data_IF_613581689394
#
_entry.id   IF_613581689394
#
_cell.length_a   1.000
_cell.length_b   1.000
_cell.length_c   1.000
_cell.angle_alpha   90.00
_cell.angle_beta   90.00
_cell.angle_gamma   90.00
#
_symmetry.space_group_name_H-M   'P 1'
#
loop_
_entity.id
_entity.type
_entity.pdbx_description
1 polymer ?
#
# COMPACT_ATOMS: atom_id res chain seq x y z
N UNK A 1 13.29 -10.75 3.92
CA UNK A 1 12.12 -10.05 3.71
C UNK A 1 10.77 -10.69 3.58
N UNK A 2 10.58 -10.56 5.14
CA UNK A 2 9.06 -11.52 5.33
C UNK A 2 7.86 -10.84 4.19
N UNK A 3 7.50 -11.38 3.18
CA UNK A 3 5.87 -10.96 2.38
C UNK A 3 4.95 -11.81 3.53
N UNK A 4 3.68 -10.79 3.88
CA UNK A 4 2.13 -11.63 3.87
C UNK A 4 1.93 -12.47 3.03
N UNK A 5 1.63 -13.48 3.34
CA UNK A 5 0.63 -14.28 2.09
C UNK A 5 -0.77 -14.49 3.15
N UNK A 6 -1.65 -13.98 2.63
CA UNK A 6 -3.16 -13.95 2.60
C UNK A 6 -3.95 -15.13 1.57
N UNK A 7 -3.40 -16.43 2.21
CA UNK A 7 -4.48 -17.86 1.51
C UNK A 7 -5.89 -17.29 1.41
N UNK A 8 -6.82 -17.19 0.61
CA UNK A 8 -8.29 -17.64 1.10
C UNK A 8 -9.11 -18.51 0.57
N UNK A 9 -8.14 -19.81 1.42
CA UNK A 9 -8.62 -21.52 0.83
C UNK A 9 -10.37 -21.78 1.01
N UNK A 10 -11.05 -21.02 0.88
CA UNK A 10 -12.42 -21.37 1.48
C UNK A 10 -13.57 -20.57 0.50
N UNK A 11 -13.32 -20.08 -0.41
CA UNK A 11 -14.56 -19.51 -1.57
C UNK A 11 -13.89 -19.61 -3.02
N UNK A 12 -14.49 -20.51 -3.68
CA UNK A 12 -14.35 -20.75 -5.19
C UNK A 12 -14.09 -19.66 -6.18
N UNK A 13 -14.09 -18.37 -5.70
CA UNK A 13 -13.92 -17.30 -6.28
C UNK A 13 -13.19 -16.48 -5.54
N UNK A 14 -12.44 -16.50 -3.99
CA UNK A 14 -11.65 -15.77 -3.29
C UNK A 14 -10.64 -14.49 -4.44
N UNK A 15 -10.66 -13.67 -4.35
CA UNK A 15 -9.37 -12.76 -4.79
C UNK A 15 -8.10 -13.11 -3.75
N UNK A 16 -6.86 -13.36 -4.10
CA UNK A 16 -5.99 -13.74 -3.60
C UNK A 16 -5.26 -11.78 -3.06
N UNK A 17 -4.55 -11.80 -2.27
CA UNK A 17 -3.94 -10.34 -1.53
C UNK A 17 -2.75 -10.07 -1.13
N UNK A 18 -1.40 -9.64 -1.70
CA UNK A 18 -0.31 -9.89 -0.94
C UNK A 18 0.02 -8.34 -0.55
N UNK A 19 0.21 -7.87 0.36
CA UNK A 19 1.01 -6.81 0.86
C UNK A 19 1.96 -6.52 0.70
N UNK A 20 2.70 -6.39 -0.30
CA UNK A 20 4.78 -5.81 0.17
C UNK A 20 4.12 -4.47 0.55
N UNK A 21 6.08 -4.02 0.70
CA UNK A 21 6.51 -3.05 1.26
C UNK A 21 6.47 -1.90 0.35
N UNK A 22 6.37 -2.04 -0.75
CA UNK A 22 5.97 -0.76 -1.83
C UNK A 22 4.56 -1.19 -3.14
N UNK A 23 4.23 -2.33 -2.94
CA UNK A 23 3.35 -2.68 -3.90
C UNK A 23 2.24 -3.50 -2.85
N UNK A 24 1.02 -3.74 -3.71
CA UNK A 24 0.32 -4.30 -3.11
C UNK A 24 -0.32 -5.21 -4.70
N UNK A 25 -0.01 -6.25 -4.25
CA UNK A 25 -0.79 -7.72 -5.67
C UNK A 25 -2.16 -8.48 -5.20
N UNK A 26 -3.09 -7.95 -6.09
CA UNK A 26 -4.41 -8.52 -6.23
C UNK A 26 -4.22 -9.51 -7.46
N UNK A 27 -4.87 -10.47 -6.85
CA UNK A 27 -4.60 -11.67 -7.72
C UNK A 27 -6.22 -12.02 -7.33
N UNK A 28 -6.78 -11.82 -9.01
CA UNK A 28 -8.09 -12.27 -9.54
C UNK A 28 -8.19 -13.17 -9.48
N UNK A 29 -9.27 -14.30 -9.07
CA UNK A 29 -9.03 -15.55 -9.14
C UNK A 29 -10.51 -15.60 -10.66
N UNK A 30 -10.42 -16.26 -11.78
CA UNK A 30 -11.21 -16.83 -12.47
C UNK A 30 -11.86 -17.87 -12.78
N UNK A 31 -12.66 -18.37 -13.00
CA UNK A 31 -12.58 -20.55 -12.89
C UNK A 31 -11.67 -20.19 -14.37
N UNK A 32 -10.98 -20.05 -15.40
CA UNK A 32 -9.94 -20.47 -16.18
C UNK A 32 -8.53 -19.28 -15.99
N UNK A 33 -8.90 -18.75 -15.24
CA UNK A 33 -7.33 -17.59 -15.18
C UNK A 33 -7.41 -17.15 -14.32
N UNK A 34 -6.17 -16.38 -13.97
CA UNK A 34 -5.93 -15.44 -12.66
C UNK A 34 -5.39 -14.21 -13.38
N UNK A 35 -5.88 -12.98 -13.48
CA UNK A 35 -5.52 -11.72 -13.13
C UNK A 35 -4.52 -11.29 -12.36
N UNK A 36 -3.51 -10.78 -12.46
CA UNK A 36 -2.31 -10.20 -11.75
C UNK A 36 -2.35 -8.63 -11.82
N UNK A 37 -2.98 -7.77 -10.77
CA UNK A 37 -2.76 -6.30 -10.67
C UNK A 37 -1.83 -6.02 -9.63
N UNK A 38 -1.01 -5.26 -9.91
CA UNK A 38 -0.36 -4.87 -9.06
C UNK A 38 -0.38 -3.17 -8.65
N UNK A 39 -0.51 -2.40 -7.66
CA UNK A 39 -0.93 -0.65 -7.08
C UNK A 39 0.25 -0.42 -6.46
N UNK A 40 1.20 0.48 -6.24
CA UNK A 40 2.26 1.14 -5.18
C UNK A 40 1.30 1.32 -4.37
N UNK A 41 2.08 1.37 -2.88
CA UNK A 41 1.67 1.83 -2.02
C UNK A 41 1.04 3.93 -2.07
N UNK A 42 2.20 4.11 -2.58
CA UNK A 42 2.30 5.63 -2.45
C UNK A 42 1.32 6.07 -3.46
N UNK A 43 0.64 4.96 -4.85
CA UNK A 43 -0.37 5.28 -5.47
C UNK A 43 -1.89 4.94 -5.01
N UNK A 44 -1.98 4.35 -3.41
CA UNK A 44 -3.18 4.32 -3.01
C UNK A 44 -3.94 5.36 -2.06
N UNK A 45 -4.92 5.81 -2.50
CA UNK A 45 -5.51 7.14 -2.17
C UNK A 45 -6.56 6.51 -0.57
N UNK A 46 -7.22 5.95 -0.96
CA UNK A 46 -7.85 5.13 0.74
C UNK A 46 -8.07 3.61 0.27
N UNK A 47 -8.57 2.96 1.65
CA UNK A 47 -9.00 1.62 1.75
C UNK A 47 -10.49 1.33 2.79
N UNK A 48 -11.29 1.04 1.77
CA UNK A 48 -12.66 1.07 2.54
C UNK A 48 -13.15 -0.38 2.92
N UNK A 49 -14.19 -0.05 3.73
CA UNK A 49 -14.64 -1.38 4.46
C UNK A 49 -15.92 -1.38 4.11
N UNK A 50 -16.45 -2.30 3.18
CA UNK A 50 -18.42 -2.19 3.72
C UNK A 50 -18.78 -3.72 3.73
N UNK A 51 -19.61 -3.46 4.67
CA UNK A 51 -20.38 -4.85 4.81
C UNK A 51 -20.87 -5.41 3.45
N UNK A 52 -21.06 -6.40 3.22
CA UNK A 52 -21.67 -6.52 1.58
C UNK A 52 -23.02 -6.46 1.72
N UNK A 53 -24.04 -6.10 1.64
CA UNK A 53 -25.40 -5.44 1.63
C UNK A 53 -26.25 -6.70 0.73
N UNK A 54 -25.87 -7.63 0.02
CA UNK A 54 -26.50 -8.54 -0.94
C UNK A 54 -25.44 -10.40 0.34
N UNK A 55 -24.88 -9.76 1.44
CA UNK A 55 -24.49 -11.11 1.96
C UNK A 55 -24.89 -10.60 3.40
N UNK A 56 -26.11 -11.26 4.22
CA UNK A 56 -26.41 -11.00 5.23
C UNK A 56 -25.53 -11.90 6.75
N UNK A 57 -24.33 -11.62 6.11
CA UNK A 57 -23.31 -12.82 7.26
C UNK A 57 -21.94 -11.47 7.52
N UNK A 58 -22.44 -11.36 8.28
CA UNK A 58 -21.00 -10.36 9.46
C UNK A 58 -19.90 -10.75 9.53
N UNK A 59 -19.37 -11.69 8.84
CA UNK A 59 -17.79 -12.23 8.98
C UNK A 59 -17.62 -11.97 7.55
N UNK A 60 -17.96 -11.67 6.74
CA UNK A 60 -17.42 -11.05 5.04
C UNK A 60 -17.67 -9.46 4.92
N UNK A 61 -17.45 -9.25 4.01
CA UNK A 61 -17.18 -7.95 3.74
C UNK A 61 -16.59 -7.41 2.52
N UNK A 62 -17.06 -6.22 1.90
CA UNK A 62 -16.09 -5.95 0.89
C UNK A 62 -15.43 -4.75 0.71
N UNK A 63 -14.10 -5.15 0.23
CA UNK A 63 -12.77 -4.32 0.77
C UNK A 63 -12.86 -3.26 -0.89
N UNK A 64 -12.97 -2.33 -0.77
CA UNK A 64 -12.50 -1.57 -2.03
C UNK A 64 -11.32 -0.51 -1.26
N UNK A 65 -10.46 -0.62 -2.78
CA UNK A 65 -9.16 -0.21 -2.63
C UNK A 65 -8.83 1.01 -3.72
N UNK A 66 -9.22 2.24 -3.34
CA UNK A 66 -8.92 3.35 -4.18
C UNK A 66 -7.69 4.00 -4.80
N UNK A 67 -6.88 4.01 -5.62
CA UNK A 67 -6.15 4.62 -6.87
C UNK A 67 -5.84 5.32 -6.59
N UNK A 68 -4.87 6.72 -7.09
CA UNK A 68 -4.44 7.57 -8.00
C UNK A 68 -4.53 7.04 -9.48
N UNK A 69 -5.66 7.61 -10.21
CA UNK A 69 -5.88 8.17 -11.75
C UNK A 69 -7.09 6.90 -12.42
N UNK A 70 -7.97 6.73 -11.53
CA UNK A 70 -9.32 5.85 -11.44
C UNK A 70 -8.99 4.11 -11.38
N UNK A 71 -7.68 3.65 -11.01
CA UNK A 71 -7.91 2.25 -10.61
C UNK A 71 -8.39 1.86 -9.31
N UNK A 72 -9.58 1.53 -9.33
CA UNK A 72 -10.57 1.31 -8.15
C UNK A 72 -10.22 -0.57 -8.20
N UNK A 73 -10.42 -1.07 -7.26
CA UNK A 73 -10.09 -2.72 -6.74
C UNK A 73 -11.26 -2.79 -5.47
N UNK A 74 -12.33 -4.16 -5.90
CA UNK A 74 -13.20 -4.40 -5.21
C UNK A 74 -12.86 -5.65 -4.75
N UNK A 75 -13.38 -6.11 -3.86
CA UNK A 75 -12.91 -7.29 -3.24
C UNK A 75 -14.01 -7.69 -2.11
N UNK A 76 -14.71 -8.19 -2.85
CA UNK A 76 -15.96 -9.24 -2.45
C UNK A 76 -15.54 -10.03 -1.32
N UNK A 77 -17.04 -10.39 -0.50
CA UNK A 77 -16.54 -11.69 0.53
C UNK A 77 -14.79 -11.75 1.18
N UNK A 78 -14.10 -10.45 1.64
CA UNK A 78 -13.16 -11.08 2.48
C UNK A 78 -13.50 -11.00 4.05
N UNK A 79 -12.93 -11.88 4.72
CA UNK A 79 -13.60 -12.05 6.35
C UNK A 79 -12.98 -10.43 6.96
N UNK A 80 -13.81 -10.35 7.44
CA UNK A 80 -14.00 -8.77 8.22
C UNK A 80 -12.81 -8.81 9.36
N UNK A 81 -12.14 -9.48 9.96
CA UNK A 81 -10.65 -9.51 10.51
C UNK A 81 -9.71 -9.53 9.64
N UNK A 82 -9.88 -9.89 8.27
CA UNK A 82 -8.91 -9.90 7.56
C UNK A 82 -8.49 -8.73 6.71
N UNK A 83 -10.37 -7.85 6.32
CA UNK A 83 -10.33 -6.82 6.11
C UNK A 83 -9.62 -5.51 6.62
N UNK A 84 -9.52 -5.66 7.92
CA UNK A 84 -9.46 -5.00 9.06
C UNK A 84 -8.15 -4.97 9.31
N UNK A 85 -7.04 -6.08 9.06
CA UNK A 85 -5.74 -6.09 8.80
C UNK A 85 -4.97 -5.92 7.75
N UNK A 86 -5.88 -5.92 6.63
CA UNK A 86 -5.25 -5.47 5.57
C UNK A 86 -5.08 -3.94 5.36
N UNK A 87 -6.25 -3.62 5.61
CA UNK A 87 -6.38 -1.77 5.75
C UNK A 87 -5.30 -1.51 6.71
N UNK A 88 -5.57 -1.79 8.00
CA UNK A 88 -4.69 -1.37 8.80
C UNK A 88 -2.97 -1.74 8.50
N UNK A 89 -2.76 -2.24 7.54
CA UNK A 89 -1.29 -2.91 7.18
C UNK A 89 -0.49 -1.98 6.23
N UNK A 90 -1.94 -1.65 4.76
CA UNK A 90 -1.88 -0.52 3.51
C UNK A 90 -1.76 0.82 4.23
N UNK A 91 -2.47 1.15 5.69
CA UNK A 91 -2.08 2.40 6.11
C UNK A 91 -1.09 3.26 6.88
N UNK A 92 -0.38 1.61 7.46
CA UNK A 92 1.25 1.81 8.13
C UNK A 92 1.93 1.96 7.17
N UNK A 93 2.19 0.93 5.80
CA UNK A 93 2.76 1.19 4.86
C UNK A 93 2.78 2.17 4.36
N UNK A 94 1.91 3.25 3.99
CA UNK A 94 1.43 4.46 3.63
C UNK A 94 1.95 5.55 4.10
N UNK A 95 1.97 5.28 5.53
CA UNK A 95 2.35 6.48 6.32
C UNK A 95 3.94 6.13 6.23
N UNK A 96 4.63 5.11 6.13
CA UNK A 96 6.42 4.91 6.36
C UNK A 96 6.45 5.19 5.23
N UNK A 97 5.86 5.44 3.98
CA UNK A 97 6.15 5.01 2.27
C UNK A 97 6.24 7.23 2.56
N UNK A 98 5.23 7.81 3.50
CA UNK A 98 5.27 9.21 3.42
C UNK A 98 6.60 9.41 4.00
N UNK A 99 6.81 9.67 5.23
CA UNK A 99 7.95 9.44 6.39
C UNK A 99 9.28 9.71 5.26
N UNK A 100 8.92 8.76 4.86
CA UNK A 100 10.55 8.36 3.79
C UNK A 100 10.98 9.25 2.91
N UNK A 101 9.53 9.52 1.96
CA UNK A 101 9.72 10.72 0.84
C UNK A 101 9.48 11.82 1.74
N UNK A 102 9.38 12.23 2.82
CA UNK A 102 9.95 13.83 3.81
C UNK A 102 11.41 13.25 4.16
N UNK A 103 11.58 12.68 4.64
CA UNK A 103 13.16 12.71 4.92
C UNK A 103 14.16 12.79 3.86
N UNK A 104 13.48 11.97 2.53
CA UNK A 104 15.02 12.23 1.13
C UNK A 104 14.82 13.78 0.62
N UNK A 105 13.67 14.58 1.16
CA UNK A 105 13.58 15.94 0.50
C UNK A 105 15.00 16.94 1.85
N UNK A 106 15.36 16.17 3.36
CA UNK A 106 15.88 17.38 3.73
C UNK A 106 16.98 16.98 3.66
N UNK A 107 17.54 15.78 3.15
CA UNK A 107 19.55 15.68 2.96
C UNK A 107 19.60 16.87 1.72
N UNK A 108 19.12 16.38 0.73
CA UNK A 108 18.72 17.33 -0.77
C UNK A 108 19.68 19.20 -0.26
N UNK A 109 18.24 19.59 0.66
CA UNK A 109 18.91 21.09 0.61
C UNK A 109 20.32 21.52 1.32
N UNK A 110 20.68 20.65 2.54
CA UNK A 110 21.72 20.26 3.27
C UNK A 110 23.47 20.26 2.67
N UNK A 111 23.10 19.44 1.78
CA UNK A 111 24.31 19.37 0.24
C UNK A 111 24.50 20.51 -0.17
N UNK A 112 23.48 20.69 -0.83
CA UNK A 112 23.52 22.26 -1.61
C UNK A 112 24.16 23.50 -0.57
N UNK A 113 23.69 23.77 0.32
CA UNK A 113 24.18 24.61 0.72
C UNK A 113 26.13 24.68 1.63
N UNK A 114 26.17 23.39 2.03
CA UNK A 114 27.63 23.65 1.69
C UNK A 114 28.32 23.84 0.72
N UNK A 115 27.91 23.60 0.27
CA UNK A 115 29.18 23.78 -1.11
C UNK A 115 29.40 25.69 -1.59
N UNK A 116 28.31 26.35 -0.75
CA UNK A 116 28.51 27.71 -0.73
C UNK A 116 29.06 27.94 0.27
N UNK A 117 30.00 27.51 1.03
CA UNK A 117 30.56 28.33 2.40
C UNK A 117 32.03 28.89 1.72
N UNK A 118 32.40 29.52 1.53
CA UNK A 118 33.67 30.36 1.33
C UNK A 118 34.78 30.26 2.11
N UNK A 119 35.58 29.10 1.60
CA UNK A 119 36.83 28.94 2.55
C UNK A 119 37.66 30.17 2.74
N UNK A 120 37.45 30.66 3.85
CA UNK A 120 38.07 31.70 4.46
C UNK A 120 39.57 31.02 5.12
N UNK A 121 40.24 30.86 4.16
CA UNK A 121 41.97 30.91 4.40
C UNK A 121 42.77 32.45 5.23
N UNK A 122 42.88 32.03 6.76
CA UNK A 122 43.46 32.98 7.28
C UNK A 122 44.95 32.54 7.07
N UNK A 123 45.93 33.63 6.16
CA UNK A 123 47.24 33.44 6.31
C UNK A 123 48.02 34.27 7.41
N UNK A 124 48.38 33.05 7.93
CA UNK A 124 49.33 33.83 9.06
C UNK A 124 50.81 34.33 8.52
N UNK A 125 50.99 35.63 8.13
CA UNK A 125 52.24 36.30 8.36
C UNK A 125 53.12 36.52 9.42
#
# INVERSE_FOLDING_TARGET
MAGYILKLDNLSRSHSLKVYSEEVEINTHFPTQTLRDKIKIGEIEDVAIQMDPTQNDPRYCIVSIKGKGRLNYTIPELETYQARHLKSTIETQRSEFQRKAESGKSESKLASALKNFPVIRKRFG
#
